data_IF_202957694292
#
_entry.id   IF_202957694292
#
_cell.length_a   1.000
_cell.length_b   1.000
_cell.length_c   1.000
_cell.angle_alpha   90.00
_cell.angle_beta   90.00
_cell.angle_gamma   90.00
#
_symmetry.space_group_name_H-M   'P 1'
#
loop_
_entity.id
_entity.type
_entity.pdbx_description
1 polymer ?
#
# COMPACT_ATOMS: atom_id res chain seq x y z
N UNK A 1 6.40 -7.10 -10.29
CA UNK A 1 7.56 -6.15 -9.37
C UNK A 1 7.26 -6.90 -8.00
N UNK A 2 7.95 -7.65 -6.83
CA UNK A 2 7.78 -8.49 -5.77
C UNK A 2 7.36 -7.28 -4.70
N UNK A 3 6.29 -7.35 -4.55
CA UNK A 3 5.90 -6.38 -3.33
C UNK A 3 5.44 -7.14 -2.10
N UNK A 4 6.11 -8.60 -1.58
CA UNK A 4 6.46 -9.12 -0.92
C UNK A 4 7.43 -8.27 -0.03
N UNK A 5 6.70 -8.28 1.58
CA UNK A 5 7.93 -7.46 2.72
C UNK A 5 7.84 -6.04 3.00
N UNK A 6 7.27 -5.04 1.87
CA UNK A 6 6.62 -4.13 1.69
C UNK A 6 6.06 -3.60 3.11
N UNK A 7 6.46 -3.05 4.46
CA UNK A 7 5.61 -2.56 5.24
C UNK A 7 4.62 -1.50 5.28
N UNK A 8 3.50 -1.79 5.49
CA UNK A 8 2.24 -1.45 5.72
C UNK A 8 1.38 -1.36 6.20
N UNK A 9 0.83 0.29 6.37
CA UNK A 9 0.08 0.68 7.64
C UNK A 9 -1.34 -0.72 8.13
N UNK A 10 -2.01 -0.63 7.40
CA UNK A 10 -2.89 -1.81 7.20
C UNK A 10 -2.44 -3.06 6.71
N UNK A 11 -3.30 -4.18 7.52
CA UNK A 11 -3.18 -5.39 7.68
C UNK A 11 -4.48 -6.89 7.03
N UNK A 12 -4.12 -7.00 5.77
CA UNK A 12 -5.46 -7.72 4.92
C UNK A 12 -4.90 -9.51 4.98
N UNK A 13 -5.39 -10.41 5.68
CA UNK A 13 -5.01 -11.79 5.81
C UNK A 13 -5.38 -11.90 4.41
N UNK A 14 -6.03 -11.72 3.41
CA UNK A 14 -6.63 -11.90 1.86
C UNK A 14 -5.08 -11.37 1.11
N UNK A 15 -4.66 -10.34 1.50
CA UNK A 15 -3.62 -9.59 0.78
C UNK A 15 -1.79 -10.60 1.44
N UNK A 16 -2.08 -10.92 2.25
CA UNK A 16 -1.15 -11.65 3.04
C UNK A 16 -0.53 -12.87 2.26
N UNK A 17 -2.19 -13.69 2.51
CA UNK A 17 -2.08 -14.88 1.42
C UNK A 17 -1.73 -14.95 0.31
N UNK A 18 -2.42 -13.63 -0.57
CA UNK A 18 -1.81 -13.94 -2.22
C UNK A 18 -0.75 -12.86 -2.50
N UNK A 19 -0.48 -12.02 -2.01
CA UNK A 19 0.97 -11.05 -2.18
C UNK A 19 1.69 -11.09 -1.58
N UNK A 20 2.00 -11.42 -0.05
CA UNK A 20 3.21 -11.62 1.11
C UNK A 20 3.07 -10.23 1.53
N UNK A 21 1.87 -9.30 1.39
CA UNK A 21 2.21 -7.83 1.95
C UNK A 21 0.93 -7.79 3.29
N UNK A 22 0.70 -6.44 4.11
CA UNK A 22 -0.32 -6.43 4.99
C UNK A 22 -1.61 -5.76 4.00
N UNK A 23 -1.12 -5.18 2.80
CA UNK A 23 -1.70 -4.08 2.08
C UNK A 23 -1.78 -3.96 0.44
N UNK A 24 -2.16 -4.59 -0.51
CA UNK A 24 -1.56 -4.43 -1.82
C UNK A 24 -1.65 -2.81 -1.83
N UNK A 25 -3.43 -2.18 -1.91
CA UNK A 25 -2.93 -1.01 -1.81
C UNK A 25 -1.58 0.17 -1.34
N UNK A 26 -1.40 -0.10 -0.36
CA UNK A 26 -0.03 0.59 0.32
C UNK A 26 1.29 0.18 -0.39
N UNK A 27 1.46 -1.14 -0.25
CA UNK A 27 2.51 -1.11 -1.24
C UNK A 27 2.64 -0.77 -2.66
N UNK A 28 1.43 -1.39 -3.46
CA UNK A 28 2.01 -0.40 -4.84
C UNK A 28 2.23 1.04 -4.94
N UNK A 29 0.97 1.65 -3.32
CA UNK A 29 1.69 3.49 -3.45
C UNK A 29 3.03 3.54 -2.97
N UNK A 30 3.46 2.62 -2.47
CA UNK A 30 4.92 3.07 -1.77
C UNK A 30 5.93 2.87 -2.80
N UNK A 31 5.95 1.14 -3.69
CA UNK A 31 6.65 0.70 -4.65
C UNK A 31 6.97 1.88 -5.53
N UNK A 32 5.51 2.56 -6.15
CA UNK A 32 5.65 3.85 -7.04
C UNK A 32 6.01 4.48 -6.96
N UNK A 33 5.76 5.17 -5.50
CA UNK A 33 6.57 6.85 -5.34
C UNK A 33 8.04 6.38 -5.27
N UNK A 34 8.39 5.53 -4.84
CA UNK A 34 10.11 5.08 -5.21
C UNK A 34 10.89 5.05 -3.58
N UNK A 35 12.12 4.70 -3.26
CA UNK A 35 13.34 5.11 -2.38
C UNK A 35 12.71 6.07 -1.18
N UNK A 36 12.57 6.14 -0.07
CA UNK A 36 12.34 7.36 0.98
C UNK A 36 10.77 7.70 1.02
N UNK A 37 9.96 7.06 0.22
CA UNK A 37 8.35 7.46 -0.04
C UNK A 37 8.04 7.17 1.52
N UNK A 38 6.73 7.92 1.90
CA UNK A 38 5.82 7.55 3.10
C UNK A 38 4.27 7.50 2.67
N UNK A 39 3.67 6.22 3.43
CA UNK A 39 2.07 6.69 3.34
C UNK A 39 1.58 7.70 4.30
N UNK A 40 0.44 8.52 3.37
CA UNK A 40 -0.12 10.01 3.91
C UNK A 40 -0.86 9.39 5.14
N UNK A 41 -1.38 7.87 4.96
CA UNK A 41 -2.24 7.37 6.26
C UNK A 41 -2.62 5.96 5.68
N UNK A 42 -3.71 4.92 6.45
CA UNK A 42 -3.75 4.13 6.28
C UNK A 42 -4.92 4.25 5.10
N UNK A 43 -4.68 3.00 3.82
CA UNK A 43 -5.75 3.04 3.16
C UNK A 43 -6.89 2.79 2.87
N UNK A 44 -7.82 3.56 2.41
CA UNK A 44 -9.53 3.90 2.21
C UNK A 44 -9.91 2.85 1.31
N UNK A 45 -11.48 2.33 1.32
CA UNK A 45 -12.14 1.87 0.28
C UNK A 45 -13.28 3.33 0.56
N UNK A 46 -13.68 2.30 -1.23
CA UNK A 46 -14.17 3.46 -1.99
C UNK A 46 -15.96 3.10 -1.47
N UNK A 47 -16.79 3.87 -1.00
CA UNK A 47 -18.18 4.25 -0.80
C UNK A 47 -19.18 2.55 -1.36
N UNK A 48 -19.30 2.38 -2.30
CA UNK A 48 -19.16 1.15 -2.66
C UNK A 48 -18.29 -0.31 -2.35
N UNK A 49 -17.63 -0.42 -1.94
CA UNK A 49 -16.39 -0.84 -1.29
C UNK A 49 -15.94 -1.95 -3.06
N UNK A 50 -15.57 -1.05 -3.68
CA UNK A 50 -15.12 -1.84 -4.90
C UNK A 50 -13.88 -1.89 -5.25
N UNK A 51 -13.11 -0.20 -4.71
CA UNK A 51 -11.84 -0.01 -4.67
C UNK A 51 -11.08 0.15 -3.49
N UNK A 52 -9.59 -0.05 -3.21
CA UNK A 52 -8.83 -0.08 -2.43
C UNK A 52 -7.91 1.02 -2.66
N UNK A 53 -7.49 2.38 -1.79
CA UNK A 53 -6.61 3.45 -2.42
C UNK A 53 -6.25 3.74 -1.38
N UNK A 54 -4.45 4.29 -1.49
CA UNK A 54 -3.72 4.34 -0.64
C UNK A 54 -2.77 5.80 -1.38
N UNK A 55 -1.80 6.52 -1.01
CA UNK A 55 -1.92 8.02 -1.26
C UNK A 55 0.28 7.59 -0.44
N UNK A 56 0.63 7.63 -0.97
CA UNK A 56 2.39 7.87 -0.81
C UNK A 56 2.76 8.93 -1.42
N UNK A 57 3.67 9.95 -0.77
CA UNK A 57 4.56 11.00 -1.10
C UNK A 57 5.82 10.48 -0.88
N UNK A 58 6.35 10.56 -2.56
CA UNK A 58 7.97 11.04 -2.34
C UNK A 58 8.62 11.68 -1.83
N UNK A 59 9.35 11.51 -0.64
CA UNK A 59 10.44 12.80 0.16
C UNK A 59 11.11 13.26 -0.43
N UNK A 60 11.37 14.05 -2.23
CA UNK A 60 12.34 14.22 -2.58
C UNK A 60 13.03 15.82 -2.00
N UNK A 61 14.09 15.84 -1.67
CA UNK A 61 14.62 17.02 -1.48
C UNK A 61 14.31 18.66 -2.21
#
# INVERSE_FOLDING_TARGET
>A
AALAGIETLSRSARALARYGVGSLAEACALHAAGPGARLLGPRVASPDRLAMVAIAERNDP
#
